data_IF_689570383641
#
_entry.id   IF_689570383641
#
_cell.length_a   1.000
_cell.length_b   1.000
_cell.length_c   1.000
_cell.angle_alpha   90.00
_cell.angle_beta   90.00
_cell.angle_gamma   90.00
#
_symmetry.space_group_name_H-M   'P 1'
#
loop_
_entity.id
_entity.type
_entity.pdbx_description
1 polymer ?
#
# COMPACT_ATOMS: atom_id res chain seq x y z
N UNK A 1 -2.63 18.47 5.28
CA UNK A 1 -2.96 17.10 6.22
C UNK A 1 -1.26 16.31 5.38
N UNK A 2 -1.13 15.36 5.63
CA UNK A 2 -0.01 14.66 5.42
C UNK A 2 -0.01 13.80 4.20
N UNK A 3 0.93 13.73 4.02
CA UNK A 3 0.61 12.60 2.42
C UNK A 3 0.71 10.84 2.97
N UNK A 4 0.72 10.82 3.75
CA UNK A 4 1.00 9.09 4.62
C UNK A 4 -0.56 9.31 4.91
N UNK A 5 -1.33 10.15 5.55
CA UNK A 5 -2.51 9.93 6.41
C UNK A 5 -3.25 9.49 4.69
N UNK A 6 -3.62 10.43 4.07
CA UNK A 6 -3.99 9.78 2.96
C UNK A 6 -3.51 8.72 1.78
N UNK A 7 -1.94 8.27 2.00
CA UNK A 7 -2.18 7.28 1.69
C UNK A 7 -2.56 5.56 2.61
N UNK A 8 -2.58 6.20 3.66
CA UNK A 8 -3.17 5.45 4.73
C UNK A 8 -4.51 4.54 4.40
N UNK A 9 -5.46 6.22 4.09
CA UNK A 9 -6.47 6.16 3.66
C UNK A 9 -7.12 5.23 2.25
N UNK A 10 -6.46 5.30 1.64
CA UNK A 10 -6.54 4.71 0.42
C UNK A 10 -5.98 3.46 0.02
N UNK A 11 -5.08 2.74 1.32
CA UNK A 11 -4.58 1.49 1.16
C UNK A 11 -5.97 0.64 2.00
N UNK A 12 -6.46 1.32 2.96
CA UNK A 12 -7.83 1.07 4.05
C UNK A 12 -9.00 0.90 2.59
N UNK A 13 -8.96 1.86 2.27
CA UNK A 13 -10.26 1.89 1.38
C UNK A 13 -10.08 0.50 0.68
N UNK A 14 -8.83 0.18 0.07
CA UNK A 14 -8.44 -0.65 -1.49
C UNK A 14 -8.63 -2.21 -0.44
N UNK A 15 -8.49 -2.22 0.84
CA UNK A 15 -8.25 -3.41 1.49
C UNK A 15 -10.04 -3.49 2.32
N UNK A 16 -10.82 -2.28 1.94
CA UNK A 16 -11.95 -2.69 2.72
C UNK A 16 -12.21 -2.93 4.25
N UNK A 17 -11.16 -2.04 4.79
CA UNK A 17 -10.83 -1.84 6.17
C UNK A 17 -10.46 -0.51 6.29
N UNK A 18 -11.38 -0.34 7.92
CA UNK A 18 -11.10 1.26 8.54
C UNK A 18 -10.21 1.45 8.57
N UNK A 19 -9.46 3.21 8.42
CA UNK A 19 -8.43 3.74 8.96
C UNK A 19 -7.61 3.21 9.90
N UNK A 20 -8.65 2.94 11.45
CA UNK A 20 -8.35 2.96 12.26
C UNK A 20 -7.61 1.68 12.27
N UNK A 21 -7.92 0.94 11.81
CA UNK A 21 -7.90 -0.48 12.01
C UNK A 21 -6.43 -0.93 11.48
N UNK A 22 -5.72 0.49 10.45
CA UNK A 22 -4.22 0.04 9.76
C UNK A 22 -3.20 -0.52 10.87
N UNK A 23 -2.91 -1.36 10.61
CA UNK A 23 -1.39 -1.46 11.43
C UNK A 23 0.25 -1.44 10.16
N UNK A 24 0.87 -0.51 10.71
CA UNK A 24 1.98 -0.36 9.77
C UNK A 24 2.68 -1.54 9.60
N UNK A 25 3.04 -2.13 10.74
CA UNK A 25 3.44 -3.48 10.83
C UNK A 25 3.11 -4.90 10.22
N UNK A 26 1.83 -4.87 10.19
CA UNK A 26 0.83 -5.96 9.58
C UNK A 26 1.24 -6.09 8.01
N UNK A 27 1.65 -7.59 8.03
CA UNK A 27 2.27 -7.90 6.41
C UNK A 27 0.59 -8.77 5.98
N UNK A 28 1.25 -8.17 4.51
CA UNK A 28 0.10 -8.51 3.86
C UNK A 28 -0.26 -10.00 3.90
N UNK A 29 0.76 -10.79 3.18
CA UNK A 29 0.97 -12.45 3.28
C UNK A 29 0.61 -13.17 4.81
N UNK A 30 1.42 -12.49 5.74
CA UNK A 30 1.36 -13.69 6.90
C UNK A 30 0.37 -13.08 7.65
N UNK A 31 -0.30 -11.95 8.26
CA UNK A 31 -1.31 -10.75 9.05
C UNK A 31 -2.58 -10.62 8.33
N UNK A 32 -2.80 -10.30 6.85
CA UNK A 32 -3.90 -10.31 6.35
C UNK A 32 -4.29 -11.62 5.47
N UNK A 33 -3.48 -12.44 5.20
CA UNK A 33 -3.19 -13.93 4.53
C UNK A 33 -4.04 -13.17 3.32
N UNK A 34 -3.18 -12.13 2.63
CA UNK A 34 -3.43 -11.82 0.99
C UNK A 34 -3.06 -12.55 -0.08
N UNK A 35 -3.29 -13.09 -0.89
CA UNK A 35 -2.27 -13.73 -2.23
C UNK A 35 -1.87 -13.01 -3.39
N UNK A 36 -0.93 -13.14 -3.53
CA UNK A 36 -0.16 -12.27 -4.74
C UNK A 36 -0.80 -11.81 -5.66
N UNK A 37 -1.96 -12.23 -5.97
CA UNK A 37 -2.83 -11.70 -6.81
C UNK A 37 -3.93 -10.65 -5.93
N UNK A 38 -4.18 -10.56 -5.19
CA UNK A 38 -4.89 -9.57 -4.16
C UNK A 38 -3.51 -8.54 -4.41
N UNK A 39 -2.46 -8.42 -3.55
CA UNK A 39 -1.74 -7.41 -3.49
C UNK A 39 -1.01 -6.81 -4.56
N UNK A 40 -1.24 -7.82 -5.71
CA UNK A 40 -0.75 -6.89 -7.24
C UNK A 40 -2.16 -5.85 -7.47
N UNK A 41 -3.10 -6.65 -7.36
CA UNK A 41 -4.87 -5.53 -7.67
C UNK A 41 -4.59 -4.16 -6.76
N UNK A 42 -4.25 -4.40 -5.67
CA UNK A 42 -3.95 -3.28 -4.17
C UNK A 42 -3.04 -2.38 -5.30
N UNK A 43 -1.47 -2.83 -5.52
CA UNK A 43 -0.85 -1.66 -6.27
C UNK A 43 -1.17 -0.96 -7.56
N UNK A 44 -1.64 -1.95 -8.25
CA UNK A 44 -2.57 -1.06 -9.00
C UNK A 44 -3.74 0.00 -8.82
N UNK A 45 -4.17 -0.18 -8.15
CA UNK A 45 -5.39 0.85 -7.63
C UNK A 45 -4.70 2.10 -7.20
N UNK A 46 -3.39 1.38 -6.08
CA UNK A 46 -2.96 2.81 -5.41
C UNK A 46 -2.20 3.75 -6.76
N UNK A 47 -1.41 2.62 -7.43
CA UNK A 47 -0.47 3.79 -8.54
C UNK A 47 -1.59 4.16 -9.44
N UNK A 48 -2.63 3.99 -10.06
CA UNK A 48 -3.12 4.72 -10.87
C UNK A 48 -4.59 5.78 -9.88
N UNK A 49 -4.31 5.48 -8.31
CA UNK A 49 -5.07 6.95 -7.19
C UNK A 49 -3.88 7.83 -7.75
N UNK A 50 -2.88 7.40 -7.12
CA UNK A 50 -1.66 8.72 -7.11
C UNK A 50 -0.67 8.89 -8.03
N UNK A 51 -1.27 8.43 -9.22
CA UNK A 51 -0.62 8.58 -10.89
C UNK A 51 0.68 8.43 -10.47
N UNK A 52 1.37 7.20 -9.89
CA UNK A 52 2.88 6.50 -9.44
C UNK A 52 3.14 5.12 -10.42
N UNK A 53 4.49 5.02 -10.90
CA UNK A 53 4.43 3.84 -11.50
C UNK A 53 5.36 3.56 -10.29
N UNK A 54 5.07 1.76 -10.36
CA UNK A 54 5.21 0.75 -9.28
C UNK A 54 6.00 -0.11 -10.05
N UNK A 55 7.27 -0.26 -10.04
CA UNK A 55 7.82 -1.49 -11.16
C UNK A 55 7.70 -2.95 -10.30
N UNK A 56 7.77 -4.24 -10.75
CA UNK A 56 7.22 -5.61 -10.13
C UNK A 56 8.50 -5.59 -9.05
N UNK A 57 9.91 -5.16 -9.56
CA UNK A 57 11.04 -5.57 -8.58
C UNK A 57 10.42 -4.53 -7.15
N UNK A 58 10.43 -3.74 -7.19
CA UNK A 58 9.70 -2.74 -6.02
C UNK A 58 8.53 -3.74 -4.81
N UNK A 59 7.57 -4.30 -5.60
CA UNK A 59 6.44 -4.87 -4.99
C UNK A 59 6.82 -6.40 -4.32
N UNK A 60 8.06 -7.01 -5.03
CA UNK A 60 8.61 -7.57 -3.89
C UNK A 60 9.42 -7.35 -2.86
N UNK A 61 10.32 -6.20 -2.68
CA UNK A 61 10.34 -5.62 -0.94
C UNK A 61 9.65 -4.79 -0.67
N UNK A 62 8.10 -5.15 -0.71
CA UNK A 62 7.12 -4.61 0.21
C UNK A 62 5.92 -5.46 1.01
N UNK A 63 6.75 -5.74 2.08
CA UNK A 63 5.69 -7.13 3.43
C UNK A 63 5.08 -6.51 3.51
N UNK A 64 4.80 -4.96 4.34
CA UNK A 64 4.69 -4.56 5.30
C UNK A 64 3.36 -3.64 4.94
N UNK A 65 2.27 -3.17 5.24
CA UNK A 65 1.52 -1.67 5.07
C UNK A 65 2.75 -0.69 5.24
N UNK A 66 3.41 -0.44 6.28
CA UNK A 66 4.24 0.41 6.29
C UNK A 66 5.37 0.59 5.15
N UNK A 67 5.43 -0.33 4.52
CA UNK A 67 6.05 -0.35 3.64
C UNK A 67 6.19 0.15 2.16
N UNK A 68 4.76 -0.43 1.87
CA UNK A 68 3.97 0.59 1.19
C UNK A 68 3.58 1.67 1.24
N UNK A 69 3.26 2.54 2.16
CA UNK A 69 3.29 3.60 2.65
C UNK A 69 4.96 4.46 2.37
N UNK A 70 5.50 3.49 2.79
CA UNK A 70 7.18 4.83 2.40
C UNK A 70 7.25 4.82 1.06
N UNK A 71 6.89 3.40 0.29
CA UNK A 71 7.27 3.52 -1.48
C UNK A 71 6.42 4.76 -2.12
N UNK A 72 5.09 4.76 -1.57
CA UNK A 72 4.13 5.74 -2.36
C UNK A 72 4.79 6.92 -2.10
N UNK A 73 5.24 7.30 -0.39
CA UNK A 73 5.38 8.14 -0.11
C UNK A 73 6.49 9.25 -1.22
N UNK A 74 7.45 7.85 -0.91
CA UNK A 74 8.94 8.18 -1.76
C UNK A 74 8.90 8.35 -3.41
N UNK A 75 7.61 8.07 -4.11
CA UNK A 75 7.40 7.87 -5.71
C UNK A 75 6.63 9.40 -5.63
N UNK A 76 5.65 9.72 -4.60
CA UNK A 76 5.31 11.30 -4.57
C UNK A 76 6.21 12.23 -4.24
N UNK A 77 6.91 11.84 -3.88
CA UNK A 77 8.48 13.35 -3.60
C UNK A 77 9.31 13.18 -4.92
N UNK A 78 9.20 12.16 -6.23
CA UNK A 78 9.94 12.17 -7.01
C UNK A 78 9.50 13.45 -8.12
#
# INVERSE_FOLDING_TARGET
>A
MSNQQQIIEAIADGLTLPPADMDLEASFKDDMGLNPVEVADLFDSLSRKFNIIVDPSETGQVKTIGDLVELIEDKLLE
#
